data_IF_596192826413
#
_entry.id   IF_596192826413
#
_cell.length_a   1.000
_cell.length_b   1.000
_cell.length_c   1.000
_cell.angle_alpha   90.00
_cell.angle_beta   90.00
_cell.angle_gamma   90.00
#
_symmetry.space_group_name_H-M   'P 1'
#
loop_
_entity.id
_entity.type
_entity.pdbx_description
1 polymer ?
#
# COMPACT_ATOMS: atom_id res chain seq x y z
N UNK A 1 -11.55 5.35 13.51
CA UNK A 1 -11.27 7.07 13.71
C UNK A 1 -11.54 7.51 15.10
N UNK A 2 -12.41 7.41 15.65
CA UNK A 2 -12.54 8.12 16.96
C UNK A 2 -11.43 8.24 17.84
N UNK A 3 -9.98 7.45 17.93
CA UNK A 3 -9.36 7.54 18.66
C UNK A 3 -7.85 8.39 18.41
N UNK A 4 -7.68 8.12 16.64
CA UNK A 4 -6.48 8.73 16.35
C UNK A 4 -6.74 10.63 15.96
N UNK A 5 -6.13 11.23 17.43
CA UNK A 5 -6.18 12.74 17.31
C UNK A 5 -5.32 13.47 16.18
N UNK A 6 -5.50 13.12 15.18
CA UNK A 6 -4.69 13.20 13.78
C UNK A 6 -5.66 14.66 13.23
N UNK A 7 -5.66 15.53 13.18
CA UNK A 7 -6.44 16.83 12.92
C UNK A 7 -7.29 16.24 11.40
N UNK A 8 -8.32 17.00 11.26
CA UNK A 8 -8.73 16.34 9.79
C UNK A 8 -7.99 17.19 8.55
N UNK A 9 -7.27 18.22 8.60
CA UNK A 9 -6.31 18.74 7.95
C UNK A 9 -4.96 18.02 7.56
N UNK A 10 -4.77 17.38 8.19
CA UNK A 10 -3.56 16.14 8.70
C UNK A 10 -3.67 15.21 8.00
N UNK A 11 -4.92 14.77 7.54
CA UNK A 11 -4.63 13.48 6.39
C UNK A 11 -3.03 12.44 6.26
N UNK A 12 -2.96 11.08 7.00
CA UNK A 12 -1.75 10.53 6.76
C UNK A 12 -2.14 9.77 5.53
N UNK A 13 -1.06 9.81 4.80
CA UNK A 13 -1.13 8.55 3.67
C UNK A 13 0.15 7.93 3.67
N UNK A 14 0.23 6.63 3.29
CA UNK A 14 1.21 5.25 3.39
C UNK A 14 1.95 5.48 2.11
N UNK A 15 3.23 5.40 1.62
CA UNK A 15 3.68 5.25 0.22
C UNK A 15 4.78 3.82 0.50
N UNK A 16 4.81 2.67 0.11
CA UNK A 16 5.64 1.31 -0.09
C UNK A 16 6.98 1.87 -1.23
N UNK A 17 7.64 3.00 -0.58
CA UNK A 17 8.93 3.38 -1.75
C UNK A 17 10.03 3.73 -0.95
N UNK A 18 9.94 2.70 0.29
CA UNK A 18 11.34 2.38 0.77
C UNK A 18 12.52 1.65 0.11
N UNK A 19 13.17 1.24 1.14
CA UNK A 19 14.16 0.05 0.55
C UNK A 19 13.47 -1.44 0.44
N UNK A 20 14.01 -1.82 -1.23
CA UNK A 20 13.53 -3.19 -1.47
C UNK A 20 12.64 -3.12 -2.30
N UNK A 21 11.88 -4.12 -3.19
CA UNK A 21 10.67 -4.35 -3.92
C UNK A 21 9.56 -4.72 -3.23
N UNK A 22 8.54 -4.20 -3.12
CA UNK A 22 7.66 -4.68 -2.15
C UNK A 22 6.96 -5.96 -2.57
N UNK A 23 6.60 -6.14 -3.66
CA UNK A 23 5.85 -7.79 -3.92
C UNK A 23 6.55 -8.27 -4.27
N UNK A 24 7.88 -8.27 -3.75
CA UNK A 24 8.94 -9.83 -3.52
C UNK A 24 8.47 -10.08 -1.71
N UNK A 25 7.97 -8.92 -0.90
CA UNK A 25 7.33 -9.05 0.45
C UNK A 25 5.91 -9.18 0.45
N UNK A 26 5.25 -9.64 -0.61
CA UNK A 26 3.65 -9.62 -0.97
C UNK A 26 2.81 -9.89 0.53
N UNK A 27 3.45 -11.25 1.20
CA UNK A 27 2.54 -11.27 2.52
C UNK A 27 2.80 -10.69 3.89
N UNK A 28 3.98 -10.38 3.70
CA UNK A 28 4.09 -8.88 5.07
C UNK A 28 3.94 -7.61 4.67
N UNK A 29 3.81 -7.21 3.35
CA UNK A 29 2.65 -5.57 3.48
C UNK A 29 1.62 -6.20 3.09
N UNK A 30 0.69 -7.03 2.94
CA UNK A 30 -0.46 -7.14 2.36
C UNK A 30 -0.91 -7.22 4.17
N UNK A 31 -0.56 -7.81 5.27
CA UNK A 31 -0.57 -7.90 6.57
C UNK A 31 -0.31 -6.43 7.21
N UNK A 32 0.86 -5.65 6.56
CA UNK A 32 1.39 -5.16 7.39
C UNK A 32 -0.29 -3.62 6.88
N UNK A 33 -0.92 -3.46 5.33
CA UNK A 33 -2.00 -2.94 4.99
C UNK A 33 -2.93 -3.20 5.79
N UNK A 34 -3.66 -4.77 6.37
CA UNK A 34 -4.56 -4.51 7.46
C UNK A 34 -4.41 -4.44 8.39
N UNK A 35 -3.04 -4.46 8.96
CA UNK A 35 -2.99 -4.18 10.45
C UNK A 35 -3.21 -2.02 10.68
N UNK A 36 -2.50 -1.80 9.73
CA UNK A 36 -2.81 -0.30 9.56
C UNK A 36 -4.08 0.10 9.56
N UNK A 37 -4.92 -0.72 8.47
CA UNK A 37 -6.27 -0.68 8.16
C UNK A 37 -7.67 -0.47 9.35
N UNK A 38 -6.76 -1.51 10.84
CA UNK A 38 -7.26 -1.78 11.45
C UNK A 38 -8.49 -0.74 12.03
N UNK A 39 -9.91 -0.83 12.55
CA UNK A 39 -10.21 0.77 13.30
C UNK A 39 -10.05 0.97 14.44
N UNK A 40 -9.52 -0.17 15.13
CA UNK A 40 -9.03 -0.05 16.56
C UNK A 40 -7.16 0.02 16.64
N UNK A 41 -6.69 -0.11 15.46
CA UNK A 41 -5.54 0.48 15.75
C UNK A 41 -5.46 1.90 14.60
N UNK A 42 -4.43 2.32 13.88
CA UNK A 42 -4.41 3.41 12.94
C UNK A 42 -5.71 3.79 12.09
N UNK A 43 -6.25 3.00 12.08
CA UNK A 43 -7.39 3.93 11.26
C UNK A 43 -7.31 4.07 9.85
N UNK A 44 -6.04 4.07 9.54
CA UNK A 44 -5.58 4.51 7.89
C UNK A 44 -6.31 3.77 6.65
N UNK A 45 -7.40 4.55 6.11
CA UNK A 45 -8.05 4.00 4.93
C UNK A 45 -6.74 3.26 3.49
N UNK A 46 -6.94 1.90 3.40
CA UNK A 46 -6.38 1.39 2.48
C UNK A 46 -6.34 2.22 1.03
N UNK A 47 -7.05 2.96 1.07
CA UNK A 47 -7.34 3.77 -0.22
C UNK A 47 -6.34 4.90 -0.05
N UNK A 48 -5.57 5.07 0.85
CA UNK A 48 -4.71 6.18 1.47
C UNK A 48 -3.22 5.36 1.59
N UNK A 49 -3.05 3.81 0.95
CA UNK A 49 -1.88 3.30 0.79
C UNK A 49 -1.57 3.27 -0.41
N UNK A 50 -0.22 3.04 -0.69
CA UNK A 50 -0.10 3.12 -2.08
C UNK A 50 1.25 2.11 -2.25
N UNK A 51 1.18 1.06 -2.75
CA UNK A 51 2.35 0.34 -3.59
C UNK A 51 2.92 0.11 -4.35
N UNK A 52 4.27 0.86 -4.12
CA UNK A 52 5.17 1.16 -5.85
C UNK A 52 5.74 -0.96 -6.07
N UNK A 53 5.54 -0.58 -7.22
CA UNK A 53 6.22 -1.82 -7.72
C UNK A 53 7.22 -1.65 -9.24
N UNK A 54 8.40 -2.24 -9.93
CA UNK A 54 9.23 -2.16 -10.30
C UNK A 54 8.21 -3.23 -11.48
N UNK A 55 7.30 -4.00 -11.37
CA UNK A 55 6.77 -4.19 -12.56
C UNK A 55 6.88 -6.13 -12.43
N UNK A 56 6.28 -6.40 -11.38
CA UNK A 56 6.48 -8.17 -11.53
C UNK A 56 4.67 -8.63 -11.67
N UNK A 57 4.96 -8.48 -12.82
CA UNK A 57 3.35 -9.08 -13.32
C UNK A 57 2.42 -10.33 -12.81
N UNK A 58 3.22 -10.89 -12.18
CA UNK A 58 2.56 -12.08 -11.36
C UNK A 58 2.34 -11.40 -10.21
N UNK A 59 3.12 -10.93 -9.61
CA UNK A 59 2.76 -10.61 -8.60
C UNK A 59 1.82 -9.33 -8.19
N UNK A 60 1.70 -9.22 -8.96
CA UNK A 60 0.23 -7.23 -9.49
C UNK A 60 -0.49 -8.50 -9.28
N UNK A 61 -0.36 -9.18 -10.01
CA UNK A 61 -2.24 -9.94 -10.50
C UNK A 61 -2.91 -10.64 -8.62
N UNK A 62 -1.69 -11.32 -8.35
CA UNK A 62 -1.63 -11.56 -6.82
C UNK A 62 -2.81 -10.41 -5.67
N UNK A 63 -1.57 -9.67 -6.18
CA UNK A 63 -1.87 -7.94 -4.95
C UNK A 63 -3.46 -7.98 -5.21
N UNK A 64 -4.09 -7.65 -6.78
CA UNK A 64 -4.99 -7.62 -7.29
C UNK A 64 -6.41 -8.83 -6.88
N UNK A 65 -5.83 -9.66 -6.50
CA UNK A 65 -7.09 -10.81 -6.06
C UNK A 65 -7.40 -10.59 -4.73
N UNK A 66 -6.11 -10.38 -3.67
CA UNK A 66 -6.14 -10.40 -2.24
C UNK A 66 -7.53 -9.22 -2.15
N UNK A 67 -7.70 -7.81 -2.83
CA UNK A 67 -8.96 -6.74 -3.39
C UNK A 67 -8.99 -6.27 -1.57
N UNK A 68 -7.40 -5.70 -0.94
CA UNK A 68 -6.93 -5.10 -0.05
C UNK A 68 -7.68 -3.74 0.13
N UNK A 69 -7.74 -3.04 -1.36
CA UNK A 69 -8.70 -1.61 -1.61
C UNK A 69 -6.94 -0.64 -1.39
N UNK A 70 -5.66 -1.08 -1.62
CA UNK A 70 -4.87 -0.35 -1.89
C UNK A 70 -4.61 -0.13 -3.34
N UNK A 71 -4.03 1.67 -3.38
CA UNK A 71 -3.38 2.12 -4.88
C UNK A 71 -2.18 1.32 -5.56
N UNK A 72 -2.17 1.16 -6.54
CA UNK A 72 -0.99 0.42 -7.22
C UNK A 72 0.01 1.42 -7.96
N UNK A 73 1.22 1.92 -8.03
CA UNK A 73 1.93 2.81 -8.15
C UNK A 73 2.74 1.84 -9.10
N UNK A 74 3.17 1.98 -10.50
CA UNK A 74 4.30 1.59 -11.69
C UNK A 74 5.46 2.01 -11.58
N UNK A 75 6.35 1.87 -11.27
CA UNK A 75 7.99 2.39 -11.21
C UNK A 75 8.53 2.36 -13.05
N UNK A 76 7.98 2.80 -13.66
CA UNK A 76 8.23 2.97 -15.22
C UNK A 76 9.85 3.81 -15.56
N UNK A 77 10.74 3.54 -15.99
CA UNK A 77 11.94 4.68 -16.42
C UNK A 77 12.17 4.76 -17.70
N UNK A 78 11.42 3.74 -18.44
CA UNK A 78 11.65 4.25 -19.71
C UNK A 78 10.40 3.94 -20.73
N UNK A 79 10.63 4.33 -21.59
CA UNK A 79 9.28 4.43 -22.80
C UNK A 79 9.37 3.49 -24.08
N UNK A 80 10.61 2.46 -23.79
CA UNK A 80 10.61 1.44 -24.26
C UNK A 80 11.13 0.67 -23.74
N UNK A 81 11.62 -0.33 -24.39
CA UNK A 81 12.69 -2.01 -23.92
C UNK A 81 13.97 -1.61 -23.59
#
# INVERSE_FOLDING_TARGET
KKQNNIPYERRVNIVYMGMGEPLDNLKNVSKAVKILSQNDGLAISPRRQTISTSGLAKQIKELGEMNLGVLLAISLHAVND
#
